data_IF_915734354953
#
_entry.id   IF_915734354953
#
_cell.length_a   1.000
_cell.length_b   1.000
_cell.length_c   1.000
_cell.angle_alpha   90.00
_cell.angle_beta   90.00
_cell.angle_gamma   90.00
#
_symmetry.space_group_name_H-M   'P 1'
#
loop_
_entity.id
_entity.type
_entity.pdbx_description
1 polymer ?
#
# COMPACT_ATOMS: atom_id res chain seq x y z
N UNK A 1 -7.02 21.53 -17.97
CA UNK A 1 -6.36 21.41 -17.41
C UNK A 1 -4.75 21.29 -17.38
N UNK A 2 -3.97 21.66 -16.73
CA UNK A 2 -2.98 21.20 -16.87
C UNK A 2 -2.11 20.67 -16.15
N UNK A 3 -1.28 19.45 -16.92
CA UNK A 3 -0.58 18.35 -16.51
C UNK A 3 0.76 19.33 -16.26
N UNK A 4 0.96 19.08 -14.53
CA UNK A 4 2.11 19.42 -14.27
C UNK A 4 3.04 17.73 -14.73
N UNK A 5 3.83 18.71 -15.82
CA UNK A 5 4.99 17.72 -15.69
C UNK A 5 6.22 17.94 -15.13
N UNK A 6 6.59 17.07 -14.55
CA UNK A 6 7.53 17.51 -13.96
C UNK A 6 8.99 17.09 -14.64
N UNK A 7 9.31 18.29 -15.24
CA UNK A 7 10.40 18.26 -16.21
C UNK A 7 12.21 18.54 -14.90
N UNK A 8 11.71 18.79 -13.74
CA UNK A 8 12.60 18.90 -12.36
C UNK A 8 14.41 18.26 -12.92
N UNK A 9 15.11 18.18 -13.33
CA UNK A 9 15.94 17.14 -13.22
C UNK A 9 16.89 17.29 -11.74
N UNK A 10 16.78 15.65 -11.15
CA UNK A 10 17.24 15.21 -10.21
C UNK A 10 18.43 15.07 -10.40
N UNK A 11 19.39 15.05 -11.06
CA UNK A 11 20.93 14.70 -11.19
C UNK A 11 22.00 15.31 -9.40
N UNK A 12 21.01 16.14 -9.61
CA UNK A 12 22.63 16.66 -8.44
C UNK A 12 22.02 16.51 -7.41
N UNK A 13 20.50 15.99 -6.99
CA UNK A 13 20.23 15.38 -5.66
C UNK A 13 20.12 13.67 -5.41
N UNK A 14 20.26 13.21 -6.64
CA UNK A 14 20.62 11.48 -7.11
C UNK A 14 22.27 11.99 -6.12
N UNK A 15 23.03 12.13 -7.44
CA UNK A 15 24.62 12.37 -6.57
C UNK A 15 24.90 12.73 -5.68
N UNK A 16 24.45 13.50 -4.49
CA UNK A 16 24.48 13.66 -3.56
C UNK A 16 23.64 12.84 -2.36
N UNK A 17 23.12 12.21 -3.03
CA UNK A 17 22.36 11.04 -2.42
C UNK A 17 23.14 9.92 -2.17
N UNK A 18 23.89 9.67 -3.80
CA UNK A 18 24.84 8.59 -3.31
C UNK A 18 26.00 8.88 -3.00
N UNK A 19 26.55 10.02 -2.53
CA UNK A 19 27.30 10.71 -1.73
C UNK A 19 27.47 10.04 -0.23
N UNK A 20 26.17 10.92 0.10
CA UNK A 20 25.77 10.23 1.66
C UNK A 20 25.75 8.97 2.10
N UNK A 21 25.50 8.44 0.99
CA UNK A 21 25.08 6.88 1.30
C UNK A 21 26.28 6.34 1.57
N UNK A 22 27.47 6.41 0.48
CA UNK A 22 28.77 5.91 0.23
C UNK A 22 29.71 6.53 1.57
N UNK A 23 29.05 7.98 2.10
CA UNK A 23 30.24 8.37 3.03
C UNK A 23 29.49 8.04 5.32
N UNK A 24 28.21 7.15 4.36
CA UNK A 24 27.22 6.67 6.03
C UNK A 24 27.74 5.94 6.60
N UNK A 25 28.18 5.30 7.85
CA UNK A 25 28.51 4.36 8.67
C UNK A 25 27.11 3.24 8.60
N UNK A 26 26.09 4.03 8.57
CA UNK A 26 24.57 3.29 8.53
C UNK A 26 23.85 4.19 7.64
N UNK A 27 22.93 3.15 7.38
CA UNK A 27 21.70 3.95 6.51
C UNK A 27 19.98 2.79 7.05
N UNK A 28 19.29 3.94 7.43
CA UNK A 28 18.22 3.74 8.13
C UNK A 28 17.03 4.20 7.20
N UNK A 29 16.26 2.92 7.23
CA UNK A 29 14.83 3.07 5.74
C UNK A 29 13.52 3.23 6.74
N UNK A 30 12.81 4.52 6.55
CA UNK A 30 11.75 4.67 6.76
C UNK A 30 10.29 4.27 6.06
N UNK A 31 9.67 3.47 6.09
CA UNK A 31 8.71 2.94 4.80
C UNK A 31 7.30 2.52 5.83
N UNK A 32 6.05 3.29 5.14
CA UNK A 32 5.31 2.77 5.56
C UNK A 32 3.94 2.20 4.49
N UNK A 33 2.67 2.41 4.65
CA UNK A 33 1.90 1.66 3.60
C UNK A 33 2.00 2.60 2.13
N UNK A 34 2.68 3.47 2.01
CA UNK A 34 2.82 4.28 0.68
C UNK A 34 3.50 3.16 -0.17
N UNK A 35 4.32 2.75 0.56
CA UNK A 35 5.44 1.60 -0.65
C UNK A 35 4.60 0.40 -0.58
N UNK A 36 3.80 0.06 0.07
CA UNK A 36 2.92 -0.64 -0.41
C UNK A 36 2.02 -1.00 -1.29
N UNK A 37 1.57 0.38 -1.48
CA UNK A 37 0.60 1.00 -2.46
C UNK A 37 1.28 1.08 -3.84
N UNK A 38 2.47 1.48 -3.61
CA UNK A 38 3.36 1.45 -4.88
C UNK A 38 4.16 -0.34 -5.53
N UNK A 39 3.39 -1.03 -4.52
CA UNK A 39 3.79 -2.35 -4.97
C UNK A 39 1.99 -2.80 -5.32
N UNK A 40 1.07 -1.88 -5.51
CA UNK A 40 -0.18 -2.67 -6.17
C UNK A 40 -0.87 -2.91 -4.71
N UNK A 41 -0.58 -2.87 -3.38
CA UNK A 41 -1.48 -3.50 -2.34
C UNK A 41 -2.23 -2.40 -1.99
N UNK A 42 -3.63 -1.44 -2.97
CA UNK A 42 -3.92 -0.75 -3.00
C UNK A 42 -5.29 -1.23 -1.82
N UNK A 43 -5.64 0.03 -1.10
CA UNK A 43 -6.84 -0.49 0.06
C UNK A 43 -8.15 0.39 -0.83
N UNK A 44 -8.46 0.92 -1.96
CA UNK A 44 -9.58 1.15 -2.82
C UNK A 44 -9.04 1.25 -3.76
N UNK A 45 -10.58 1.47 -4.66
CA UNK A 45 -10.47 0.67 -6.06
C UNK A 45 -11.01 -0.69 -6.26
N UNK A 46 -10.48 -0.94 -7.59
CA UNK A 46 -10.57 -2.45 -8.36
C UNK A 46 -10.64 -3.47 -7.77
N UNK A 47 -9.64 -2.90 -7.10
CA UNK A 47 -8.49 -4.34 -5.75
C UNK A 47 -9.76 -4.71 -4.94
N UNK A 48 -9.95 -3.74 -3.63
CA UNK A 48 -11.19 -3.30 -2.83
C UNK A 48 -12.50 -4.21 -3.26
N UNK A 49 -12.60 -3.76 -4.15
CA UNK A 49 -14.41 -4.02 -4.85
C UNK A 49 -14.15 -5.54 -5.01
N UNK A 50 -12.66 -6.03 -5.91
CA UNK A 50 -13.28 -7.48 -6.16
C UNK A 50 -13.04 -8.39 -4.59
N UNK A 51 -11.95 -8.07 -3.79
CA UNK A 51 -11.73 -8.70 -2.60
C UNK A 51 -12.81 -8.36 -1.32
N UNK A 52 -13.87 -7.54 -1.60
CA UNK A 52 -14.27 -7.14 -0.41
C UNK A 52 -16.08 -6.68 -0.59
N UNK A 53 -16.44 -7.25 -2.28
CA UNK A 53 -17.62 -6.62 -2.67
C UNK A 53 -18.67 -7.32 -1.61
N UNK A 54 -18.62 -8.04 -1.00
CA UNK A 54 -19.62 -8.46 0.25
C UNK A 54 -19.70 -7.37 1.35
N UNK A 55 -18.64 -6.73 1.56
CA UNK A 55 -18.84 -5.85 2.93
C UNK A 55 -19.03 -4.55 2.03
N UNK A 56 -18.81 -4.52 1.14
CA UNK A 56 -19.33 -3.18 0.14
C UNK A 56 -20.90 -3.42 0.16
N UNK A 57 -21.46 -3.98 0.21
CA UNK A 57 -22.68 -4.53 0.14
C UNK A 57 -23.57 -4.59 1.02
N UNK A 58 -22.87 -5.08 2.39
CA UNK A 58 -24.10 -5.24 3.17
C UNK A 58 -23.56 -3.72 4.41
N UNK A 59 -22.30 -2.89 4.22
CA UNK A 59 -21.61 -2.32 5.04
C UNK A 59 -21.41 -0.61 4.24
N UNK A 60 -21.64 -0.51 3.09
CA UNK A 60 -21.39 0.50 2.23
C UNK A 60 -20.03 1.19 2.53
N UNK A 61 -19.07 -0.02 2.54
CA UNK A 61 -17.72 0.59 2.61
C UNK A 61 -17.06 0.70 1.39
N UNK A 62 -16.21 2.05 1.55
CA UNK A 62 -15.60 2.88 0.48
C UNK A 62 -14.14 2.59 0.60
N UNK A 63 -13.38 1.61 1.39
CA UNK A 63 -11.97 1.40 1.59
C UNK A 63 -11.93 0.41 2.39
N UNK A 64 -10.61 -0.49 2.48
CA UNK A 64 -10.40 -0.79 3.24
C UNK A 64 -9.66 -0.47 4.82
N UNK A 65 -9.17 0.45 4.94
CA UNK A 65 -8.48 1.43 5.74
C UNK A 65 -10.17 2.23 6.65
N UNK A 66 -10.91 2.75 6.23
CA UNK A 66 -12.18 2.89 6.97
C UNK A 66 -13.01 1.92 7.45
N UNK A 67 -12.97 0.64 6.48
CA UNK A 67 -14.08 -0.69 6.92
C UNK A 67 -13.33 -1.40 8.22
N UNK A 68 -11.92 -0.97 8.40
CA UNK A 68 -11.46 -1.41 9.85
C UNK A 68 -11.59 -0.70 10.88
N UNK A 69 -12.16 0.73 10.83
CA UNK A 69 -13.03 1.13 11.98
C UNK A 69 -14.59 0.82 12.24
N UNK A 70 -15.21 0.09 11.16
CA UNK A 70 -16.12 -0.14 11.37
C UNK A 70 -16.76 -0.22 12.76
N UNK A 71 -17.54 -0.03 13.07
CA UNK A 71 -18.10 -0.39 14.81
C UNK A 71 -19.49 -2.16 14.66
N UNK A 72 -18.61 -3.17 13.94
CA UNK A 72 -19.36 -4.43 13.76
C UNK A 72 -20.09 -4.89 15.25
N UNK A 73 -21.15 -5.20 14.99
CA UNK A 73 -22.51 -5.62 15.66
C UNK A 73 -21.63 -7.27 16.38
N UNK A 74 -21.04 -7.78 16.19
CA UNK A 74 -20.45 -9.26 16.27
C UNK A 74 -18.99 -9.30 16.21
N UNK A 75 -18.42 -10.08 17.18
CA UNK A 75 -16.61 -10.10 16.80
C UNK A 75 -16.56 -11.07 15.68
N UNK A 76 -17.39 -11.75 15.54
CA UNK A 76 -17.57 -12.84 13.89
C UNK A 76 -17.49 -12.35 13.23
N UNK A 77 -18.28 -10.96 12.69
CA UNK A 77 -18.22 -10.30 11.66
C UNK A 77 -17.21 -9.48 11.85
N UNK A 78 -16.41 -8.78 13.00
CA UNK A 78 -14.83 -7.95 12.95
C UNK A 78 -13.75 -9.24 12.55
N UNK A 79 -14.20 -10.26 12.73
CA UNK A 79 -12.80 -11.36 12.89
C UNK A 79 -12.84 -11.79 11.07
N UNK A 80 -14.06 -11.90 10.32
CA UNK A 80 -14.60 -12.35 9.57
C UNK A 80 -14.10 -10.70 8.06
N UNK A 81 -14.09 -9.78 8.64
CA UNK A 81 -13.73 -8.47 8.32
C UNK A 81 -11.85 -8.56 8.18
N UNK A 82 -11.55 -8.96 9.55
CA UNK A 82 -9.87 -8.50 9.57
C UNK A 82 -8.78 -9.66 9.01
N UNK A 83 -9.52 -11.17 9.19
CA UNK A 83 -9.38 -12.54 8.43
C UNK A 83 -8.57 -12.22 6.69
N UNK A 84 -9.61 -11.52 6.49
CA UNK A 84 -9.83 -11.28 4.85
C UNK A 84 -8.77 -10.19 4.86
N UNK A 85 -8.68 -9.06 5.58
CA UNK A 85 -8.00 -8.01 5.22
C UNK A 85 -6.12 -8.29 5.73
N UNK A 86 -6.18 -9.44 6.70
CA UNK A 86 -5.20 -10.01 6.69
C UNK A 86 -4.42 -10.59 5.47
N UNK A 87 -5.56 -11.26 5.19
CA UNK A 87 -4.93 -12.24 3.80
C UNK A 87 -4.66 -11.53 2.84
N UNK A 88 -5.28 -10.82 2.35
CA UNK A 88 -5.43 -10.10 1.34
C UNK A 88 -4.17 -9.02 1.35
N UNK A 89 -3.82 -8.63 1.85
CA UNK A 89 -3.01 -7.54 2.19
C UNK A 89 -1.44 -8.20 2.91
N UNK A 90 -1.17 -9.53 3.45
CA UNK A 90 0.03 -10.14 3.39
C UNK A 90 0.00 -11.42 2.77
N UNK A 91 -1.18 -12.00 2.69
CA UNK A 91 -0.75 -13.42 1.82
C UNK A 91 -1.01 -13.97 0.69
N UNK A 92 -1.73 -13.09 0.33
CA UNK A 92 -2.27 -12.53 -1.25
C UNK A 92 -1.07 -12.21 -2.02
N UNK A 93 -0.58 -12.97 -3.09
CA UNK A 93 0.20 -12.28 -3.70
C UNK A 93 -0.09 -11.47 -4.75
N UNK A 94 0.50 -9.82 -4.82
CA UNK A 94 -0.16 -9.20 -5.77
C UNK A 94 0.68 -9.25 -7.13
N UNK A 95 0.39 -9.39 -8.33
CA UNK A 95 0.93 -9.65 -9.63
C UNK A 95 1.56 -7.73 -10.03
N UNK A 96 2.35 -7.43 -9.24
CA UNK A 96 2.98 -5.96 -9.45
C UNK A 96 4.60 -6.11 -9.73
N UNK A 97 4.88 -5.37 -9.81
CA UNK A 97 6.27 -4.66 -9.84
C UNK A 97 7.13 -5.11 -8.51
N UNK A 98 6.80 -5.16 -7.66
CA UNK A 98 7.18 -5.34 -6.39
C UNK A 98 8.41 -6.84 -6.14
N UNK A 99 8.07 -8.15 -7.15
CA UNK A 99 8.80 -8.77 -7.34
C UNK A 99 10.01 -8.98 -7.65
N UNK A 100 10.36 -7.70 -8.38
CA UNK A 100 11.31 -7.29 -9.21
C UNK A 100 12.38 -6.76 -7.99
N UNK A 101 11.88 -6.27 -6.89
CA UNK A 101 12.55 -5.49 -6.35
C UNK A 101 12.97 -6.27 -4.64
N UNK A 102 12.61 -7.56 -4.50
CA UNK A 102 12.89 -8.75 -3.82
C UNK A 102 13.80 -8.90 -3.28
N UNK A 103 14.71 -8.72 -4.62
CA UNK A 103 16.34 -9.23 -4.58
C UNK A 103 17.46 -8.15 -4.12
N UNK A 104 16.70 -7.11 -3.68
CA UNK A 104 17.33 -6.22 -2.80
C UNK A 104 18.02 -6.45 -1.65
#
# INVERSE_FOLDING_TARGET
MMTMKFTRDYSAEISRLKDEINAADAVVIGAGAGLSTAAGFTYSGERFEKHFSDFIRKYDFTDMYSGGFYPFDTPEEQWAYWSRYIFVNRYHRCSCHWKHHQAI
#
